data_IF_733330027714
#
_entry.id   IF_733330027714
#
_cell.length_a   1.000
_cell.length_b   1.000
_cell.length_c   1.000
_cell.angle_alpha   90.00
_cell.angle_beta   90.00
_cell.angle_gamma   90.00
#
_symmetry.space_group_name_H-M   'P 1'
#
loop_
_entity.id
_entity.type
_entity.pdbx_description
1 polymer ?
#
# COMPACT_ATOMS: atom_id res chain seq x y z
N UNK A 1 -5.15 -7.34 11.37
CA UNK A 1 -4.36 -6.41 12.11
C UNK A 1 -2.48 -6.71 11.94
N UNK A 2 -1.67 -5.53 11.43
CA UNK A 2 0.00 -5.66 11.26
C UNK A 2 -0.09 -5.49 10.01
N UNK A 3 1.31 -5.38 9.61
CA UNK A 3 2.27 -4.86 9.13
C UNK A 3 3.59 -5.19 8.68
N UNK A 4 4.16 -5.96 7.39
CA UNK A 4 5.21 -6.40 7.32
C UNK A 4 6.46 -5.34 7.40
N UNK A 5 6.45 -3.67 7.64
CA UNK A 5 7.35 -2.88 8.19
C UNK A 5 6.93 -2.40 9.32
N UNK A 6 8.03 -2.04 9.69
CA UNK A 6 7.89 -1.38 11.33
C UNK A 6 8.37 0.05 11.67
N UNK A 7 7.58 0.92 10.43
CA UNK A 7 7.84 2.41 10.34
C UNK A 7 7.77 3.05 12.15
N UNK A 8 8.87 3.84 12.41
CA UNK A 8 9.04 4.85 13.37
C UNK A 8 7.79 6.24 13.43
N UNK A 9 7.22 6.11 12.35
CA UNK A 9 6.35 7.43 12.14
C UNK A 9 4.82 6.71 11.94
N UNK A 10 4.69 5.33 12.40
CA UNK A 10 3.39 5.23 11.68
C UNK A 10 2.06 5.29 12.80
N UNK A 11 1.27 6.36 11.51
CA UNK A 11 -0.10 6.89 12.30
C UNK A 11 -1.04 6.36 12.39
N UNK A 12 -0.73 4.69 11.88
CA UNK A 12 -1.54 3.68 12.91
C UNK A 12 -1.35 2.43 13.41
N UNK A 13 -0.53 2.67 13.97
CA UNK A 13 0.38 1.94 14.99
C UNK A 13 -0.31 0.95 16.02
N UNK A 14 -1.44 1.49 15.98
CA UNK A 14 -2.40 0.74 17.26
C UNK A 14 -2.75 -0.74 17.00
N UNK A 15 -2.78 -0.55 15.14
CA UNK A 15 -3.41 -1.91 14.26
C UNK A 15 -2.28 -2.46 13.62
N UNK A 16 -0.94 -1.78 13.30
CA UNK A 16 -0.27 -2.28 12.91
C UNK A 16 0.63 -2.75 13.76
N UNK A 17 1.17 -2.29 14.75
CA UNK A 17 2.30 -3.34 15.74
C UNK A 17 0.87 -4.07 16.06
N UNK A 18 -0.01 -4.02 16.74
CA UNK A 18 -0.97 -4.88 17.38
C UNK A 18 -0.51 -6.42 17.56
N UNK A 19 -0.32 -7.13 18.56
CA UNK A 19 -0.13 -8.53 18.63
C UNK A 19 -0.82 -9.07 19.25
N UNK A 20 -2.53 -8.67 19.67
CA UNK A 20 -3.45 -9.06 20.24
C UNK A 20 -4.60 -9.22 18.75
N UNK A 21 -4.30 -9.79 17.99
CA UNK A 21 -5.48 -9.63 16.97
C UNK A 21 -6.93 -9.36 17.30
N UNK A 22 -7.37 -10.94 18.31
CA UNK A 22 -8.55 -10.73 18.49
C UNK A 22 -9.55 -10.19 18.84
N UNK A 23 -8.85 -8.98 19.77
CA UNK A 23 -9.68 -7.77 20.05
C UNK A 23 -9.66 -6.34 19.31
N UNK A 24 -9.07 -6.53 17.95
CA UNK A 24 -8.84 -5.84 16.95
C UNK A 24 -10.02 -5.65 15.60
N UNK A 25 -10.58 -7.43 15.12
CA UNK A 25 -11.10 -7.90 14.33
C UNK A 25 -12.68 -8.62 14.66
N UNK A 26 -13.48 -8.27 13.43
CA UNK A 26 -14.48 -8.96 13.49
C UNK A 26 -14.63 -10.09 12.50
N UNK A 27 -15.04 -11.51 12.78
CA UNK A 27 -15.24 -12.29 11.89
C UNK A 27 -16.48 -11.54 11.09
N UNK A 28 -15.70 -11.84 9.77
CA UNK A 28 -16.31 -12.00 8.16
C UNK A 28 -15.93 -12.91 7.11
N UNK A 29 -16.69 -12.95 6.54
CA UNK A 29 -16.05 -13.55 5.29
C UNK A 29 -16.11 -13.19 3.84
N UNK A 30 -15.42 -13.06 2.79
CA UNK A 30 -15.33 -12.61 1.73
C UNK A 30 -17.03 -12.32 1.35
N UNK A 31 -17.41 -13.02 1.24
CA UNK A 31 -19.30 -13.05 0.48
C UNK A 31 -19.71 -12.11 1.86
N UNK A 32 -19.34 -11.88 2.67
CA UNK A 32 -20.28 -10.87 3.94
C UNK A 32 -19.86 -9.71 3.14
N UNK A 33 -18.30 -9.17 3.30
CA UNK A 33 -17.72 -8.15 2.65
C UNK A 33 -18.07 -7.76 1.32
N UNK A 34 -18.29 -8.23 0.18
CA UNK A 34 -18.93 -7.96 -1.20
C UNK A 34 -20.40 -7.60 -0.79
N UNK A 35 -20.82 -8.68 -0.34
CA UNK A 35 -22.34 -8.21 0.17
C UNK A 35 -22.77 -6.46 0.88
N UNK A 36 -21.81 -6.49 2.17
CA UNK A 36 -22.39 -4.99 2.58
C UNK A 36 -21.75 -4.19 1.96
N UNK A 37 -20.48 -3.83 1.15
CA UNK A 37 -20.44 -3.08 -0.03
C UNK A 37 -21.45 -2.95 -0.97
N UNK A 38 -21.92 -3.76 -1.61
CA UNK A 38 -23.22 -4.28 -2.36
C UNK A 38 -24.66 -3.49 -1.77
N UNK A 39 -24.58 -3.49 -0.73
CA UNK A 39 -25.63 -3.01 0.10
C UNK A 39 -25.59 -1.60 0.81
N UNK A 40 -24.58 -0.72 0.69
CA UNK A 40 -24.24 0.43 1.15
C UNK A 40 -23.72 1.33 -0.49
N UNK A 41 -24.08 0.65 -1.41
CA UNK A 41 -23.53 0.86 -2.36
C UNK A 41 -22.32 1.62 -2.76
N UNK A 42 -21.27 0.78 -2.50
CA UNK A 42 -19.98 1.08 -2.70
C UNK A 42 -19.46 0.55 -3.85
N UNK A 43 -18.64 1.65 -4.72
CA UNK A 43 -18.14 1.16 -6.25
C UNK A 43 -16.52 0.37 -6.27
N UNK A 44 -16.29 0.47 -4.33
CA UNK A 44 -15.43 -0.40 -4.51
C UNK A 44 -14.45 -0.66 -3.31
N UNK A 45 -14.06 -1.62 -2.47
CA UNK A 45 -13.51 -2.29 -1.36
C UNK A 45 -12.02 -2.23 -1.47
N UNK A 46 -11.60 -1.06 -0.26
CA UNK A 46 -10.01 -0.62 -0.39
C UNK A 46 -9.35 -1.43 0.74
N UNK A 47 -8.60 -2.10 0.83
CA UNK A 47 -7.54 -3.12 1.64
C UNK A 47 -6.34 -1.92 2.15
N UNK A 48 -6.95 -1.33 3.45
CA UNK A 48 -6.26 0.04 4.21
C UNK A 48 -6.01 -0.22 5.38
N UNK A 49 -5.17 1.00 5.97
CA UNK A 49 -4.80 1.29 7.29
C UNK A 49 -3.56 0.41 7.97
N UNK A 50 -3.66 -1.41 8.09
CA UNK A 50 -2.38 -1.86 7.86
C UNK A 50 -2.06 -2.43 6.32
N UNK A 51 -1.23 -3.17 6.23
CA UNK A 51 -0.49 -3.44 4.95
C UNK A 51 -1.61 -4.78 4.38
N UNK A 52 -2.04 -4.88 3.05
CA UNK A 52 -2.90 -5.85 3.01
C UNK A 52 -1.68 -7.34 2.71
N UNK A 53 -0.54 -6.97 2.69
CA UNK A 53 0.42 -8.07 2.12
C UNK A 53 0.52 -9.11 3.13
N UNK A 54 0.38 -8.86 4.47
CA UNK A 54 -0.17 -9.78 6.00
C UNK A 54 -1.11 -10.36 6.19
N UNK A 55 -2.11 -10.43 5.14
CA UNK A 55 -3.34 -11.15 5.03
C UNK A 55 -3.71 -11.31 3.51
N UNK A 56 -2.91 -11.38 2.74
CA UNK A 56 -2.80 -11.24 1.23
C UNK A 56 -3.76 -12.36 0.97
N UNK A 57 -3.76 -13.94 1.41
CA UNK A 57 -4.51 -14.55 1.00
C UNK A 57 -5.94 -14.44 1.29
N UNK A 58 -6.25 -13.78 2.43
CA UNK A 58 -7.90 -13.11 2.84
C UNK A 58 -8.20 -12.06 1.94
N UNK A 59 -7.18 -11.33 1.62
CA UNK A 59 -7.66 -9.95 0.56
C UNK A 59 -7.61 -10.48 -0.97
N UNK A 60 -6.96 -11.48 -1.26
CA UNK A 60 -7.42 -12.40 -2.57
C UNK A 60 -8.51 -12.91 -2.57
N UNK A 61 -8.61 -13.46 -1.12
CA UNK A 61 -10.45 -14.21 -1.48
C UNK A 61 -11.59 -13.13 -1.49
N UNK A 62 -11.30 -12.28 -0.82
CA UNK A 62 -12.27 -10.83 -0.60
C UNK A 62 -12.44 -10.28 -2.12
N UNK A 63 -11.64 -9.73 -3.15
CA UNK A 63 -11.09 -9.40 -4.19
C UNK A 63 -11.89 -10.41 -5.12
N UNK A 64 -12.15 -11.44 -4.75
CA UNK A 64 -12.80 -12.46 -5.96
C UNK A 64 -14.13 -12.56 -5.83
N UNK A 65 -14.34 -12.20 -4.28
CA UNK A 65 -16.23 -12.35 -4.28
C UNK A 65 -16.58 -10.84 -4.68
N UNK A 66 -15.70 -9.93 -4.19
CA UNK A 66 -16.21 -8.57 -4.65
C UNK A 66 -16.29 -8.16 -6.59
N UNK A 67 -15.21 -8.87 -7.00
CA UNK A 67 -15.46 -9.28 -8.74
C UNK A 67 -16.47 -10.01 -8.56
N UNK A 68 -16.83 -11.06 -8.43
CA UNK A 68 -18.51 -11.38 -8.65
C UNK A 68 -19.77 -10.31 -8.63
N UNK A 69 -19.27 -9.56 -7.82
CA UNK A 69 -20.79 -9.11 -7.10
C UNK A 69 -20.20 -7.66 -7.70
N UNK A 70 -19.09 -7.41 -8.57
CA UNK A 70 -19.49 -6.56 -9.28
C UNK A 70 -18.70 -4.90 -8.85
N UNK A 71 -17.68 -5.21 -7.72
CA UNK A 71 -17.14 -4.20 -6.73
C UNK A 71 -15.99 -4.38 -7.57
N UNK A 72 -15.22 -3.04 -7.53
CA UNK A 72 -13.84 -2.93 -7.66
C UNK A 72 -12.95 -3.29 -6.41
N UNK A 73 -11.56 -3.62 -6.25
CA UNK A 73 -10.67 -3.62 -5.12
C UNK A 73 -9.25 -2.55 -5.24
N UNK A 74 -9.13 -2.36 -3.96
CA UNK A 74 -8.00 -1.10 -4.19
C UNK A 74 -6.87 -1.70 -3.02
N UNK A 75 -5.73 -1.52 -3.39
CA UNK A 75 -4.62 -1.86 -2.68
C UNK A 75 -3.97 -0.66 -1.76
N UNK A 76 -3.88 -0.53 -0.88
CA UNK A 76 -3.20 0.67 0.36
C UNK A 76 -1.84 -0.30 0.59
N UNK A 77 -1.50 0.10 0.15
CA UNK A 77 -0.24 -0.85 0.77
C UNK A 77 1.29 0.15 0.66
N UNK A 78 2.52 -0.39 1.32
CA UNK A 78 3.69 0.28 1.11
C UNK A 78 4.36 -0.20 0.03
N UNK A 79 3.66 -1.70 -0.65
CA UNK A 79 4.49 -2.07 -2.42
C UNK A 79 6.12 -3.66 -1.71
N UNK A 80 5.93 -3.36 -0.17
CA UNK A 80 6.67 -4.17 0.21
C UNK A 80 6.75 -5.48 0.15
N UNK A 81 6.53 -6.46 -1.19
CA UNK A 81 6.39 -7.65 -1.48
C UNK A 81 6.85 -7.74 -2.30
N UNK A 82 7.42 -9.56 -1.90
CA UNK A 82 8.38 -10.78 -2.73
C UNK A 82 7.69 -10.97 -4.19
N UNK A 83 8.18 -11.62 -5.33
CA UNK A 83 8.12 -11.40 -5.97
C UNK A 83 6.71 -12.21 -6.43
N UNK A 84 6.86 -13.38 -6.25
CA UNK A 84 5.67 -14.58 -6.13
C UNK A 84 4.12 -13.97 -5.58
N UNK A 85 4.22 -13.57 -4.66
CA UNK A 85 3.23 -13.12 -3.94
C UNK A 85 3.20 -11.64 -4.56
N UNK A 86 3.44 -10.36 -4.77
CA UNK A 86 2.74 -9.57 -5.81
C UNK A 86 2.45 -9.95 -6.80
N UNK A 87 2.82 -10.71 -7.97
CA UNK A 87 1.99 -11.66 -8.81
C UNK A 87 0.60 -11.61 -8.44
N UNK A 88 0.63 -12.48 -7.81
CA UNK A 88 -1.20 -12.87 -6.78
C UNK A 88 -1.48 -12.09 -6.44
N UNK A 89 -1.33 -11.21 -5.53
CA UNK A 89 -1.95 -10.16 -5.17
C UNK A 89 -2.48 -8.91 -6.31
N UNK A 90 -1.34 -8.91 -6.88
CA UNK A 90 -1.99 -7.57 -8.08
C UNK A 90 -3.04 -8.07 -9.40
N UNK A 91 -2.83 -9.19 -9.46
CA UNK A 91 -3.43 -9.18 -10.62
C UNK A 91 -5.41 -10.21 -10.02
N UNK A 92 -5.40 -9.67 -8.61
CA UNK A 92 -6.92 -9.93 -8.02
C UNK A 92 -7.38 -7.95 -7.88
N UNK A 93 -6.36 -7.01 -8.07
CA UNK A 93 -6.34 -5.44 -7.76
C UNK A 93 -6.86 -4.51 -9.12
N UNK A 94 -7.91 -4.24 -8.71
CA UNK A 94 -8.21 -2.87 -10.01
C UNK A 94 -7.59 -1.44 -9.65
N UNK A 95 -7.03 -1.10 -8.81
CA UNK A 95 -6.01 -0.09 -8.36
C UNK A 95 -5.73 -0.17 -7.54
N UNK A 96 -4.40 0.74 -7.09
CA UNK A 96 -3.29 0.97 -5.78
C UNK A 96 -2.78 2.48 -5.57
N UNK A 97 -2.95 2.70 -4.29
CA UNK A 97 -2.52 3.34 -3.60
C UNK A 97 -0.95 3.49 -3.23
N UNK A 98 0.52 3.71 -3.63
CA UNK A 98 1.59 3.11 -3.07
C UNK A 98 2.00 3.98 -1.95
N UNK A 99 2.87 3.55 -0.97
CA UNK A 99 3.28 4.39 -0.59
C UNK A 99 4.73 4.50 -0.72
N UNK A 100 5.37 5.56 -1.14
CA UNK A 100 6.77 5.62 -1.82
C UNK A 100 7.11 6.45 -0.36
N UNK A 101 7.91 5.77 0.76
CA UNK A 101 8.02 6.43 2.08
C UNK A 101 9.39 7.45 2.28
N UNK A 102 9.95 7.40 0.87
CA UNK A 102 11.59 8.42 0.93
C UNK A 102 12.23 7.40 -0.25
N UNK A 103 13.13 8.16 -0.76
CA UNK A 103 13.97 7.70 -1.68
C UNK A 103 15.48 7.97 -1.74
N UNK A 104 15.90 7.05 0.04
CA UNK A 104 17.05 6.61 0.01
C UNK A 104 16.70 5.19 0.77
N UNK A 105 18.17 4.70 0.41
CA UNK A 105 18.30 3.41 1.44
C UNK A 105 18.52 3.11 2.99
N UNK A 106 19.09 4.35 3.36
CA UNK A 106 19.05 4.63 4.84
C UNK A 106 17.57 4.82 5.63
N UNK A 107 17.17 5.80 4.62
CA UNK A 107 15.62 5.90 5.44
C UNK A 107 14.63 5.08 5.29
N UNK A 108 14.54 3.97 4.10
CA UNK A 108 13.58 3.08 4.29
C UNK A 108 14.69 1.27 5.35
N UNK A 109 15.60 1.54 5.58
CA UNK A 109 16.92 0.85 6.52
C UNK A 109 16.10 1.22 7.68
N UNK A 110 16.58 2.31 8.12
CA UNK A 110 16.68 2.95 9.57
C UNK A 110 15.02 2.89 9.99
N UNK A 111 14.42 3.68 9.17
CA UNK A 111 13.20 3.95 9.50
C UNK A 111 11.58 2.94 9.77
N UNK A 112 12.07 2.41 8.47
CA UNK A 112 11.22 1.35 7.75
C UNK A 112 11.57 -0.04 8.10
N UNK A 113 12.39 -0.24 8.50
CA UNK A 113 13.40 -1.64 8.55
C UNK A 113 13.03 -2.70 7.02
N UNK A 114 13.20 -1.85 5.69
CA UNK A 114 12.82 -2.17 4.92
C UNK A 114 14.01 -1.61 4.09
N UNK A 115 13.63 -2.35 2.38
CA UNK A 115 14.40 -2.05 1.61
C UNK A 115 13.77 -1.24 0.35
N UNK A 116 14.69 -0.10 0.08
CA UNK A 116 13.86 0.95 -1.17
C UNK A 116 13.84 0.38 -2.41
N UNK A 117 14.53 -0.98 -2.78
CA UNK A 117 14.68 -1.61 -3.73
C UNK A 117 13.67 -2.69 -4.30
N UNK A 118 12.57 -3.09 -2.87
CA UNK A 118 12.29 -4.20 -3.35
C UNK A 118 10.85 -2.88 -3.45
N UNK A 119 10.60 -2.13 -2.83
CA UNK A 119 9.31 -1.10 -3.39
C UNK A 119 9.45 -0.93 -4.68
N UNK A 120 10.89 -0.28 -5.23
CA UNK A 120 11.12 0.15 -6.29
C UNK A 120 10.80 -0.77 -7.61
N UNK A 121 11.10 -1.91 -7.36
CA UNK A 121 10.73 -3.03 -8.09
C UNK A 121 9.19 -3.68 -8.31
N UNK A 122 8.45 -3.25 -7.18
CA UNK A 122 7.16 -3.40 -7.06
C UNK A 122 6.45 -2.37 -8.25
N UNK A 123 7.15 -1.17 -7.95
CA UNK A 123 6.04 0.04 -8.83
C UNK A 123 6.78 -0.08 -10.06
N UNK A 124 7.53 -1.09 -10.76
CA UNK A 124 8.01 -1.07 -11.99
C UNK A 124 7.18 -2.18 -12.76
N UNK A 125 6.84 -2.93 -11.71
CA UNK A 125 6.20 -4.36 -12.14
C UNK A 125 4.54 -4.40 -12.15
N UNK A 126 3.73 -2.98 -11.41
CA UNK A 126 2.87 -2.68 -11.34
C UNK A 126 2.47 -1.78 -12.78
N UNK A 127 3.46 -1.08 -12.91
CA UNK A 127 3.42 -0.07 -14.73
C UNK A 127 3.86 -0.92 -15.77
N UNK A 128 4.80 -1.48 -16.29
CA UNK A 128 4.78 -2.80 -17.26
C UNK A 128 4.10 -4.00 -17.08
N UNK A 129 4.20 -4.78 -16.24
CA UNK A 129 3.24 -6.09 -15.80
C UNK A 129 2.03 -5.98 -15.85
N UNK A 130 1.13 -5.13 -15.36
CA UNK A 130 -0.10 -5.46 -15.20
C UNK A 130 -1.07 -4.18 -15.48
N UNK A 131 -2.12 -4.43 -15.21
CA UNK A 131 -3.30 -3.09 -16.04
C UNK A 131 -3.94 -2.66 -14.73
N UNK A 132 -3.09 -2.60 -13.50
CA UNK A 132 -3.59 -1.82 -12.10
C UNK A 132 -3.49 -0.51 -12.37
N UNK A 133 -4.33 0.09 -12.26
CA UNK A 133 -3.84 1.57 -12.22
C UNK A 133 -3.22 2.02 -10.95
N UNK A 134 -2.53 2.98 -10.31
CA UNK A 134 -1.84 3.20 -9.31
C UNK A 134 -1.63 4.27 -9.21
N UNK A 135 -1.23 5.14 -7.66
CA UNK A 135 -0.80 6.07 -7.77
C UNK A 135 -0.13 6.18 -6.63
N UNK A 136 0.62 7.38 -6.34
CA UNK A 136 2.05 7.05 -5.39
C UNK A 136 1.59 8.10 -4.05
N UNK A 137 1.73 7.97 -2.88
CA UNK A 137 1.68 8.97 -2.07
C UNK A 137 3.06 9.08 -1.09
N UNK A 138 3.72 9.97 -0.82
CA UNK A 138 4.90 10.25 0.10
C UNK A 138 4.19 10.94 1.25
N UNK A 139 4.73 10.63 2.66
CA UNK A 139 4.78 11.27 3.62
C UNK A 139 6.15 12.15 3.91
N UNK A 140 5.72 13.31 3.87
CA UNK A 140 7.41 14.25 4.21
C UNK A 140 7.08 14.55 5.87
N UNK A 141 8.24 14.37 5.92
CA UNK A 141 8.94 14.30 6.89
C UNK A 141 10.01 15.33 7.72
N UNK A 142 9.54 16.12 8.41
CA UNK A 142 10.65 17.23 8.63
C UNK A 142 12.34 16.74 8.57
N UNK A 143 13.16 16.99 8.48
CA UNK A 143 14.63 16.80 8.24
C UNK A 143 15.25 14.92 8.75
N UNK A 144 13.74 14.40 7.62
CA UNK A 144 14.16 12.56 7.35
C UNK A 144 14.36 12.44 6.20
N UNK A 145 13.18 13.09 5.15
CA UNK A 145 13.18 12.84 3.84
C UNK A 145 12.29 14.56 2.87
N UNK A 146 12.96 15.47 3.57
CA UNK A 146 12.35 16.50 2.90
C UNK A 146 13.42 17.34 2.30
N UNK A 147 13.97 17.09 2.03
CA UNK A 147 15.53 17.21 1.37
C UNK A 147 14.98 17.73 -0.18
N UNK A 148 15.56 18.89 -1.12
CA UNK A 148 15.47 19.03 -2.05
C UNK A 148 15.72 17.60 -3.46
N UNK A 149 17.11 17.62 -3.39
CA UNK A 149 17.75 16.46 -3.51
C UNK A 149 17.25 15.14 -3.46
N UNK A 150 16.66 14.41 -2.73
CA UNK A 150 15.61 13.73 -2.41
C UNK A 150 15.00 13.58 -3.46
N UNK A 151 13.56 14.99 -3.35
CA UNK A 151 12.84 15.17 -4.26
C UNK A 151 13.15 15.28 -5.46
N UNK A 152 14.11 15.55 -6.31
CA UNK A 152 14.80 15.58 -7.23
C UNK A 152 14.72 14.12 -7.80
N UNK A 153 15.62 13.22 -6.81
CA UNK A 153 15.59 12.37 -7.43
C UNK A 153 14.68 11.26 -7.62
N UNK A 154 13.45 11.68 -6.57
CA UNK A 154 12.16 10.98 -6.48
C UNK A 154 11.65 10.71 -7.41
N UNK A 155 11.12 12.12 -7.83
CA UNK A 155 10.41 12.63 -8.81
C UNK A 155 11.24 12.32 -10.56
N UNK A 156 12.03 12.28 -10.75
CA UNK A 156 12.86 11.58 -11.76
C UNK A 156 12.97 10.49 -12.08
N UNK A 157 12.95 9.83 -11.03
CA UNK A 157 12.90 8.58 -10.90
C UNK A 157 11.60 7.98 -11.87
N UNK A 158 10.62 8.44 -10.77
CA UNK A 158 9.19 8.46 -11.22
C UNK A 158 8.77 8.40 -12.89
N UNK A 159 9.40 9.53 -13.11
CA UNK A 159 8.59 10.25 -14.36
C UNK A 159 9.80 9.52 -15.46
N UNK A 160 11.04 8.86 -14.86
CA UNK A 160 11.55 7.49 -16.23
C UNK A 160 11.15 6.73 -16.01
N UNK A 161 10.94 5.98 -14.86
CA UNK A 161 10.46 5.01 -14.75
C UNK A 161 9.00 3.97 -15.25
N UNK A 162 7.98 5.13 -14.56
CA UNK A 162 6.63 5.33 -14.45
C UNK A 162 6.01 5.84 -15.35
N UNK A 163 6.65 6.93 -15.93
CA UNK A 163 6.12 8.12 -16.83
C UNK A 163 5.74 9.02 -16.02
N UNK A 164 5.16 10.49 -17.01
CA UNK A 164 4.75 11.90 -15.99
C UNK A 164 2.99 11.54 -15.76
N UNK A 165 2.70 10.30 -15.82
CA UNK A 165 0.81 10.22 -16.15
C UNK A 165 0.69 9.76 -15.04
N UNK A 166 1.45 9.02 -13.81
CA UNK A 166 1.50 8.77 -12.48
C UNK A 166 1.53 9.55 -11.00
N UNK A 167 0.29 10.27 -10.86
CA UNK A 167 -0.11 10.84 -9.93
C UNK A 167 0.88 10.01 -8.29
N UNK A 168 1.26 11.45 -8.15
CA UNK A 168 1.75 11.65 -6.91
C UNK A 168 1.44 12.53 -5.90
N UNK A 169 0.71 12.13 -4.63
CA UNK A 169 0.65 13.19 -3.65
C UNK A 169 1.44 13.18 -2.64
N UNK A 170 2.05 14.68 -1.86
CA UNK A 170 2.83 14.59 -1.23
C UNK A 170 1.83 15.49 0.15
N UNK A 171 1.86 14.65 1.63
CA UNK A 171 1.32 14.85 2.80
C UNK A 171 1.60 15.14 3.77
N UNK A 172 1.68 15.86 4.84
CA UNK A 172 2.69 16.59 5.43
C UNK A 172 2.62 15.78 6.83
N UNK A 173 3.49 15.43 7.63
CA UNK A 173 3.78 14.74 8.91
C UNK A 173 3.25 15.53 9.74
N UNK A 174 2.09 14.51 10.91
CA UNK A 174 1.57 14.98 12.05
C UNK A 174 2.24 13.97 13.35
N UNK A 175 2.90 14.79 14.53
CA UNK A 175 3.24 13.85 15.05
C UNK A 175 2.35 13.85 16.07
N UNK A 176 1.86 12.39 15.90
CA UNK A 176 0.79 11.57 16.51
C UNK A 176 1.24 10.75 17.81
N UNK A 177 2.50 10.13 18.22
CA UNK A 177 3.14 9.51 19.05
C UNK A 177 4.50 9.56 19.10
#
# INVERSE_FOLDING_TARGET
AGCNLTCKFCQNHEISKARQMDKLGSLATPEMIAQTAKDHGCSAVAFTYNDPVIFLEYAVDVAQACREAGIRTVAVTAGYIGDKAREEFFRHMDAANVDLKGFTEDFYHKLCSAHLADVLETLKYLKHETGVWFELTNLVIPGENDGDGEFDAMTNWVRENLGPDVPMHFSAFHPDW
#
